data_IF_057421569573
#
_entry.id   IF_057421569573
#
_cell.length_a   1.000
_cell.length_b   1.000
_cell.length_c   1.000
_cell.angle_alpha   90.00
_cell.angle_beta   90.00
_cell.angle_gamma   90.00
#
_symmetry.space_group_name_H-M   'P 1'
#
loop_
_entity.id
_entity.type
_entity.pdbx_description
1 polymer ?
#
# COMPACT_ATOMS: atom_id res chain seq x y z
N UNK A 1 -27.54 5.23 0.97
CA UNK A 1 -27.65 6.09 -0.47
C UNK A 1 -28.12 7.36 -0.13
N UNK A 2 -29.68 6.88 0.62
CA UNK A 2 -30.37 8.35 1.23
C UNK A 2 -29.65 9.16 2.24
N UNK A 3 -29.22 8.61 2.80
CA UNK A 3 -28.23 9.56 4.61
C UNK A 3 -27.22 10.08 3.32
N UNK A 4 -26.30 9.63 2.40
CA UNK A 4 -25.59 10.71 1.41
C UNK A 4 -26.27 11.64 0.74
N UNK A 5 -27.56 11.56 0.19
CA UNK A 5 -28.27 12.74 -0.32
C UNK A 5 -29.03 13.56 0.55
N UNK A 6 -29.50 13.13 1.77
CA UNK A 6 -30.64 13.78 2.36
C UNK A 6 -29.65 14.44 3.56
N UNK A 7 -28.62 13.80 3.76
CA UNK A 7 -27.64 13.96 5.17
C UNK A 7 -28.84 13.80 6.38
N UNK A 8 -29.60 12.77 6.15
CA UNK A 8 -30.96 12.49 7.04
C UNK A 8 -32.05 13.39 7.30
N UNK A 9 -31.94 14.70 6.76
CA UNK A 9 -32.80 16.12 6.69
C UNK A 9 -34.43 15.39 6.64
N UNK A 10 -34.99 15.75 7.19
CA UNK A 10 -36.68 15.71 6.38
C UNK A 10 -37.19 16.82 6.27
N UNK A 11 -38.18 16.97 5.77
CA UNK A 11 -39.09 18.45 5.11
C UNK A 11 -38.54 19.50 6.50
N UNK A 12 -38.84 18.87 7.75
CA UNK A 12 -38.99 19.81 8.52
C UNK A 12 -38.23 20.68 8.74
N UNK A 13 -36.92 19.66 8.93
CA UNK A 13 -35.55 20.53 9.07
C UNK A 13 -35.13 21.65 7.98
N UNK A 14 -35.44 21.06 6.69
CA UNK A 14 -35.45 22.24 5.19
C UNK A 14 -35.85 23.17 5.66
N UNK A 15 -37.04 23.26 5.93
CA UNK A 15 -38.08 24.49 6.39
C UNK A 15 -37.57 25.16 7.33
N UNK A 16 -36.71 24.90 8.71
CA UNK A 16 -35.95 25.67 9.65
C UNK A 16 -34.75 25.94 8.75
N UNK A 17 -34.06 25.23 8.17
CA UNK A 17 -32.77 25.85 7.93
C UNK A 17 -33.34 27.21 7.01
N UNK A 18 -34.16 27.42 5.90
CA UNK A 18 -34.57 28.55 5.32
C UNK A 18 -35.32 29.49 6.19
N UNK A 19 -35.84 29.46 7.56
CA UNK A 19 -36.19 30.63 7.83
C UNK A 19 -34.46 31.23 9.34
N UNK A 20 -33.77 30.63 8.92
CA UNK A 20 -32.24 30.82 10.40
C UNK A 20 -31.77 32.39 8.80
N UNK A 21 -31.54 33.32 10.12
CA UNK A 21 -31.32 34.67 9.16
C UNK A 21 -29.70 34.72 8.99
N UNK A 22 -28.50 33.57 9.43
CA UNK A 22 -27.56 32.90 8.41
C UNK A 22 -27.23 32.18 7.46
N UNK A 23 -27.23 31.86 6.45
CA UNK A 23 -27.02 30.49 5.47
C UNK A 23 -25.63 29.78 6.06
N UNK A 24 -25.83 28.64 6.23
CA UNK A 24 -24.76 27.50 6.69
C UNK A 24 -23.69 27.72 5.71
N UNK A 25 -22.82 27.27 5.76
CA UNK A 25 -21.69 27.36 5.25
C UNK A 25 -21.75 25.77 3.93
N UNK A 26 -21.33 26.68 2.37
CA UNK A 26 -21.52 25.20 1.33
C UNK A 26 -21.10 23.78 1.58
N UNK A 27 -19.93 24.03 2.44
CA UNK A 27 -19.27 23.05 2.84
C UNK A 27 -20.27 22.12 3.78
N UNK A 28 -20.83 22.56 4.61
CA UNK A 28 -21.98 21.50 5.69
C UNK A 28 -22.93 20.40 4.63
N UNK A 29 -23.03 20.77 3.52
CA UNK A 29 -24.18 20.43 2.43
C UNK A 29 -23.46 19.41 1.44
N UNK A 30 -21.83 19.51 1.19
CA UNK A 30 -21.30 18.92 0.02
C UNK A 30 -21.58 17.17 0.33
N UNK A 31 -22.42 16.47 -0.60
CA UNK A 31 -22.41 15.18 -0.11
C UNK A 31 -21.48 14.26 0.24
N UNK A 32 -20.22 14.67 0.20
CA UNK A 32 -18.89 13.72 0.38
C UNK A 32 -18.34 13.69 1.65
N UNK A 33 -18.99 15.05 2.17
CA UNK A 33 -19.20 14.87 3.79
C UNK A 33 -19.73 13.46 4.40
N UNK A 34 -21.15 13.74 4.16
CA UNK A 34 -22.19 12.56 4.22
C UNK A 34 -21.09 11.16 3.97
N UNK A 35 -20.58 10.98 3.18
CA UNK A 35 -19.60 9.72 2.93
C UNK A 35 -18.90 9.23 3.91
N UNK A 36 -17.95 10.01 4.68
CA UNK A 36 -17.39 10.36 5.50
C UNK A 36 -17.87 10.64 7.56
N UNK A 37 -19.49 10.32 6.78
CA UNK A 37 -20.36 10.67 8.40
C UNK A 37 -20.17 12.22 9.05
N UNK A 38 -19.98 12.87 8.32
CA UNK A 38 -19.37 14.37 9.11
C UNK A 38 -20.99 15.64 7.97
N UNK A 39 -20.21 16.41 8.31
CA UNK A 39 -20.80 17.95 7.50
C UNK A 39 -19.65 18.39 7.10
N UNK A 40 -18.51 18.13 7.01
CA UNK A 40 -17.24 18.94 6.78
C UNK A 40 -16.26 19.65 7.88
N UNK A 41 -17.37 19.78 9.17
CA UNK A 41 -16.73 20.33 10.63
C UNK A 41 -16.75 19.12 11.18
N UNK A 42 -18.03 19.04 11.82
CA UNK A 42 -18.45 18.25 13.11
C UNK A 42 -18.89 17.13 12.17
N UNK A 43 -18.71 15.52 13.24
CA UNK A 43 -19.31 14.12 13.17
C UNK A 43 -20.92 14.61 13.54
N UNK A 44 -22.01 13.55 12.48
CA UNK A 44 -22.98 13.56 12.55
C UNK A 44 -22.80 12.01 13.42
N UNK A 45 -23.57 12.46 14.30
CA UNK A 45 -24.14 11.57 15.63
C UNK A 45 -24.54 9.64 15.26
N UNK A 46 -25.88 10.16 14.23
CA UNK A 46 -26.48 8.79 13.48
C UNK A 46 -25.19 8.32 12.25
N UNK A 47 -24.84 9.11 11.63
CA UNK A 47 -23.71 8.36 10.88
C UNK A 47 -23.16 7.54 11.02
N UNK A 48 -22.39 7.80 12.48
CA UNK A 48 -21.76 7.16 13.35
C UNK A 48 -21.76 5.41 13.86
N UNK A 49 -23.20 5.56 13.93
CA UNK A 49 -23.75 4.39 14.71
C UNK A 49 -23.68 3.28 12.94
N UNK A 50 -23.55 3.85 11.64
CA UNK A 50 -23.74 2.88 10.41
C UNK A 50 -22.31 2.62 10.33
N UNK A 51 -22.45 0.85 10.12
CA UNK A 51 -21.10 0.08 10.15
C UNK A 51 -20.46 0.63 8.86
N UNK A 52 -21.16 1.04 7.54
CA UNK A 52 -20.50 1.53 6.49
C UNK A 52 -19.85 2.86 6.50
N UNK A 53 -20.14 3.74 7.60
CA UNK A 53 -19.27 4.62 7.81
C UNK A 53 -17.87 4.61 8.54
N UNK A 54 -18.57 3.62 10.01
CA UNK A 54 -17.25 3.45 10.72
C UNK A 54 -16.06 2.64 9.59
N UNK A 55 -16.40 1.77 8.54
CA UNK A 55 -15.41 0.66 8.36
C UNK A 55 -14.54 1.99 6.89
N UNK A 56 -15.03 3.52 6.40
CA UNK A 56 -14.69 4.12 5.93
C UNK A 56 -14.19 4.63 7.14
N UNK A 57 -14.32 5.19 7.82
CA UNK A 57 -13.31 6.18 9.22
C UNK A 57 -12.14 4.97 9.43
N UNK A 58 -12.28 3.95 9.30
CA UNK A 58 -11.42 3.29 9.64
C UNK A 58 -10.41 2.62 8.47
N UNK A 59 -10.63 2.78 7.36
CA UNK A 59 -9.36 3.22 6.47
C UNK A 59 -8.41 4.26 6.34
N UNK A 60 -8.82 5.11 6.79
CA UNK A 60 -8.41 6.60 7.30
C UNK A 60 -7.62 7.15 5.91
N UNK A 61 -8.69 7.56 5.00
CA UNK A 61 -8.57 8.27 3.74
C UNK A 61 -7.97 9.51 3.66
N UNK A 62 -7.15 9.96 3.61
CA UNK A 62 -6.55 11.72 3.09
C UNK A 62 -5.30 11.55 4.54
N UNK A 63 -5.64 10.62 5.36
CA UNK A 63 -4.84 10.63 6.26
C UNK A 63 -3.54 11.11 5.92
N UNK A 64 -2.78 10.16 5.16
CA UNK A 64 -1.60 10.20 4.27
C UNK A 64 -1.25 11.79 3.13
N UNK A 65 -0.11 12.83 4.37
CA UNK A 65 -0.39 14.00 2.99
C UNK A 65 1.23 13.55 2.17
N UNK A 66 -0.07 13.44 1.01
CA UNK A 66 0.77 13.67 -0.22
C UNK A 66 2.12 15.07 -0.53
N UNK A 67 2.99 14.65 -0.46
CA UNK A 67 3.99 15.76 -0.17
C UNK A 67 4.16 16.75 -1.26
N UNK A 68 3.91 16.36 -2.52
CA UNK A 68 3.83 16.84 -4.02
C UNK A 68 2.50 17.92 -3.90
N UNK A 69 1.47 17.11 -3.70
CA UNK A 69 -0.13 17.97 -3.52
C UNK A 69 -0.13 18.79 -2.35
N UNK A 70 0.56 18.52 -1.24
CA UNK A 70 0.88 19.48 0.14
C UNK A 70 1.29 20.63 -0.31
N UNK A 71 2.63 20.57 -1.40
CA UNK A 71 3.65 21.95 -1.17
C UNK A 71 2.95 22.63 -2.25
N UNK A 72 1.67 21.97 -3.79
CA UNK A 72 1.40 22.42 -4.62
C UNK A 72 -0.19 23.27 -3.80
N UNK A 73 -0.60 22.97 -2.94
CA UNK A 73 -1.91 23.38 -2.31
C UNK A 73 -1.34 24.37 -1.32
N UNK A 74 -0.06 24.45 -0.47
CA UNK A 74 -0.46 24.99 1.04
C UNK A 74 0.76 26.06 0.32
N UNK A 75 1.69 26.04 -0.41
CA UNK A 75 3.05 26.84 -0.82
C UNK A 75 2.79 27.71 -2.02
N UNK A 76 3.19 28.91 -1.22
CA UNK A 76 2.99 30.30 -1.74
C UNK A 76 3.28 30.69 -3.56
N UNK A 77 4.58 29.93 -3.66
CA UNK A 77 5.35 29.74 -4.53
C UNK A 77 4.55 28.60 -6.14
N UNK A 78 3.72 28.28 -5.94
CA UNK A 78 3.20 27.17 -6.93
C UNK A 78 1.88 27.87 -7.33
N UNK A 79 2.53 28.66 -8.50
CA UNK A 79 0.99 29.49 -9.08
C UNK A 79 0.41 28.63 -9.98
N UNK A 80 -0.37 27.99 -9.62
CA UNK A 80 -1.26 27.29 -10.25
C UNK A 80 -2.86 27.03 -9.60
N UNK A 81 -3.82 28.06 -10.17
CA UNK A 81 -5.20 28.27 -9.66
C UNK A 81 -5.12 26.19 -10.08
N UNK A 82 -5.71 25.68 -8.91
CA UNK A 82 -6.21 24.28 -9.10
C UNK A 82 -7.89 24.47 -9.61
N UNK A 83 -8.63 24.09 -10.61
CA UNK A 83 -9.91 24.43 -11.03
C UNK A 83 -10.38 23.09 -11.04
N UNK A 84 -11.21 22.96 -10.25
CA UNK A 84 -12.27 21.51 -9.91
C UNK A 84 -13.48 21.71 -11.24
N UNK A 85 -13.67 22.33 -12.05
CA UNK A 85 -14.75 22.78 -13.25
C UNK A 85 -15.97 23.04 -12.66
N UNK A 86 -16.06 23.44 -11.84
CA UNK A 86 -17.09 23.65 -11.36
C UNK A 86 -17.47 24.86 -10.49
N UNK A 87 -18.12 25.98 -11.03
CA UNK A 87 -18.05 27.21 -11.14
C UNK A 87 -17.64 27.86 -9.49
N UNK A 88 -19.37 27.52 -9.28
CA UNK A 88 -19.52 27.44 -7.46
C UNK A 88 -18.43 27.12 -6.65
N UNK A 89 -17.61 25.94 -6.99
CA UNK A 89 -16.86 25.20 -5.95
C UNK A 89 -15.51 25.50 -6.04
N UNK A 90 -14.96 25.98 -7.38
CA UNK A 90 -13.86 26.70 -7.69
C UNK A 90 -13.29 27.55 -6.85
N UNK A 91 -14.51 28.88 -6.48
CA UNK A 91 -13.91 29.62 -5.36
C UNK A 91 -14.33 29.45 -3.90
N UNK A 92 -15.32 28.38 -3.54
CA UNK A 92 -15.22 28.03 -2.66
C UNK A 92 -13.74 27.30 -2.30
N UNK A 93 -13.50 26.18 -2.70
CA UNK A 93 -11.78 25.95 -3.21
C UNK A 93 -10.43 26.53 -2.86
N UNK A 94 -10.97 28.14 -3.55
CA UNK A 94 -9.80 28.77 -3.50
C UNK A 94 -9.81 29.44 -1.79
N UNK A 95 -11.48 29.76 -1.12
CA UNK A 95 -11.31 30.02 -0.20
C UNK A 95 -10.80 29.55 1.22
N UNK A 96 -11.33 28.14 0.99
CA UNK A 96 -10.80 26.70 1.72
C UNK A 96 -8.96 27.08 1.86
N UNK A 97 -8.29 26.65 0.58
CA UNK A 97 -7.27 26.88 0.62
C UNK A 97 -6.43 28.00 0.80
N UNK A 98 -6.87 28.86 0.92
CA UNK A 98 -6.35 30.36 1.21
C UNK A 98 -6.38 30.45 2.75
N UNK A 99 -7.12 29.78 3.57
CA UNK A 99 -7.64 29.76 4.75
C UNK A 99 -6.50 28.32 5.55
N UNK A 100 -6.84 27.58 4.65
CA UNK A 100 -5.88 26.42 5.61
C UNK A 100 -4.25 26.26 5.04
N UNK A 101 -4.29 27.45 4.40
CA UNK A 101 -2.40 27.83 4.17
C UNK A 101 -2.65 29.30 5.27
N UNK A 102 -3.70 30.07 5.83
CA UNK A 102 -3.57 30.30 7.01
C UNK A 102 -3.12 32.16 6.64
N UNK A 103 -3.72 32.46 5.02
CA UNK A 103 -3.61 33.41 4.47
C UNK A 103 -5.23 34.78 4.66
N UNK A 104 -6.32 33.68 4.83
CA UNK A 104 -7.47 34.45 5.11
C UNK A 104 -7.96 33.85 6.75
N UNK A 105 -9.04 34.73 7.00
CA UNK A 105 -10.42 33.78 8.36
C UNK A 105 -11.33 33.82 7.70
N UNK A 106 -11.66 32.23 7.82
CA UNK A 106 -12.69 31.64 7.39
C UNK A 106 -13.70 31.20 8.42
N UNK A 107 -15.11 31.77 9.09
CA UNK A 107 -15.35 31.77 10.55
C UNK A 107 -16.23 30.18 9.91
N UNK A 108 -16.32 29.37 11.13
CA UNK A 108 -17.19 28.32 11.63
C UNK A 108 -16.27 26.68 11.28
N UNK A 109 -15.12 26.71 10.97
CA UNK A 109 -13.78 25.12 10.90
C UNK A 109 -12.64 26.13 11.30
N UNK A 110 -11.42 24.89 11.48
CA UNK A 110 -10.31 25.24 11.94
C UNK A 110 -9.66 25.31 10.47
N UNK A 111 -8.56 26.06 10.86
CA UNK A 111 -7.69 25.44 9.23
C UNK A 111 -7.10 24.26 8.79
N UNK A 112 -7.37 22.90 9.58
CA UNK A 112 -6.83 21.63 9.39
C UNK A 112 -8.28 20.79 9.20
N UNK A 113 -9.07 21.21 9.68
CA UNK A 113 -10.86 20.87 9.11
C UNK A 113 -10.95 21.64 7.44
N UNK A 114 -10.73 22.41 7.01
CA UNK A 114 -10.81 23.57 5.57
C UNK A 114 -8.97 22.38 5.17
N UNK A 115 -8.39 22.41 5.45
CA UNK A 115 -7.08 21.03 4.21
C UNK A 115 -7.87 20.11 4.55
N UNK A 116 -8.53 19.69 5.13
CA UNK A 116 -9.14 18.30 4.77
C UNK A 116 -10.49 18.35 3.51
N UNK A 117 -10.96 19.58 3.78
CA UNK A 117 -11.71 19.28 3.03
C UNK A 117 -11.69 20.14 1.23
N UNK A 118 -10.69 20.99 1.35
CA UNK A 118 -9.63 20.79 0.15
C UNK A 118 -9.18 19.01 -0.48
N UNK A 119 -8.56 18.60 0.18
CA UNK A 119 -8.39 16.85 -0.07
C UNK A 119 -9.18 16.36 -0.82
N UNK A 120 -10.96 16.15 0.63
CA UNK A 120 -11.86 15.46 -0.02
C UNK A 120 -12.32 16.41 -1.39
N UNK A 121 -12.32 17.60 -1.60
CA UNK A 121 -12.96 18.04 -3.00
C UNK A 121 -11.98 17.38 -3.81
N UNK A 122 -10.82 17.34 -4.30
CA UNK A 122 -9.92 17.03 -4.86
C UNK A 122 -9.97 15.52 -5.30
N UNK A 123 -10.42 14.74 -4.06
CA UNK A 123 -11.00 13.37 -4.23
C UNK A 123 -11.82 12.94 -5.00
N UNK A 124 -12.95 13.78 -4.67
CA UNK A 124 -14.47 13.56 -5.65
C UNK A 124 -14.04 14.42 -6.39
N UNK A 125 -13.94 15.52 -6.55
CA UNK A 125 -14.14 16.56 -7.59
C UNK A 125 -13.30 16.24 -8.99
N UNK A 126 -12.11 16.81 -8.68
CA UNK A 126 -10.58 17.03 -9.36
C UNK A 126 -10.77 16.25 -10.63
N UNK A 127 -10.54 15.92 -11.86
CA UNK A 127 -9.77 15.84 -12.79
C UNK A 127 -8.80 15.17 -12.88
N UNK A 128 -8.11 14.19 -12.53
CA UNK A 128 -6.61 13.61 -12.16
C UNK A 128 -6.35 13.92 -13.74
N UNK A 129 -5.19 14.13 -14.17
CA UNK A 129 -4.50 13.90 -15.01
C UNK A 129 -3.61 12.69 -14.79
N UNK A 130 -3.17 11.89 -15.93
CA UNK A 130 -2.20 10.76 -15.85
C UNK A 130 -1.02 10.65 -14.98
N UNK A 131 -0.53 12.04 -15.18
CA UNK A 131 1.06 11.96 -14.51
C UNK A 131 0.29 12.19 -12.82
N UNK A 132 -0.60 12.75 -12.03
CA UNK A 132 -1.43 12.89 -10.83
C UNK A 132 -1.26 11.81 -10.17
N UNK A 133 -2.15 10.43 -10.99
CA UNK A 133 -2.82 9.70 -10.29
C UNK A 133 -2.18 9.32 -9.06
N UNK A 134 -0.51 9.18 -8.52
CA UNK A 134 -0.10 9.05 -7.05
C UNK A 134 -0.90 9.52 -6.17
N UNK A 135 -1.56 10.92 -6.06
CA UNK A 135 -2.20 11.49 -5.35
C UNK A 135 -3.61 10.72 -4.80
N UNK A 136 -4.43 9.33 -5.43
CA UNK A 136 -5.40 8.79 -5.53
C UNK A 136 -4.93 7.85 -4.63
N UNK A 137 -4.05 7.52 -4.86
CA UNK A 137 -3.37 5.83 -4.16
C UNK A 137 -3.13 6.43 -2.82
N UNK A 138 -2.48 7.43 -2.35
CA UNK A 138 -2.58 8.24 -1.16
C UNK A 138 -2.93 8.13 -0.82
N UNK A 139 -4.08 8.98 -1.08
CA UNK A 139 -5.48 9.57 -0.36
C UNK A 139 -6.11 8.38 -0.15
N UNK A 140 -6.19 7.44 -1.06
CA UNK A 140 -7.01 5.83 -0.80
C UNK A 140 -5.97 4.77 0.01
N UNK A 141 -4.94 5.31 0.63
CA UNK A 141 -3.70 5.10 1.07
C UNK A 141 -3.52 2.96 1.03
N UNK A 142 -3.98 2.96 -0.31
CA UNK A 142 -3.70 2.18 -1.24
C UNK A 142 -2.72 2.33 -2.80
N UNK A 143 -1.34 1.58 -2.61
CA UNK A 143 -0.42 2.33 -3.15
C UNK A 143 -0.73 1.73 -4.82
N UNK A 144 -1.11 0.61 -4.82
CA UNK A 144 -2.00 -0.14 -5.92
C UNK A 144 -3.00 -0.42 -6.26
N UNK A 145 -3.95 -0.14 -6.06
CA UNK A 145 -5.43 0.03 -6.39
C UNK A 145 -5.76 0.78 -7.84
N UNK A 146 -5.00 1.67 -8.30
CA UNK A 146 -5.20 2.33 -9.37
C UNK A 146 -4.34 1.34 -10.85
N UNK A 147 -3.21 0.81 -10.38
CA UNK A 147 -2.18 -0.21 -10.90
C UNK A 147 -3.37 -1.22 -11.37
N UNK A 148 -4.08 -1.85 -10.37
CA UNK A 148 -4.80 -3.19 -10.13
C UNK A 148 -6.23 -2.73 -11.07
N UNK A 149 -6.57 -1.88 -10.90
CA UNK A 149 -7.96 -1.07 -11.80
C UNK A 149 -7.04 -1.52 -13.27
N UNK A 150 -6.61 -0.72 -13.53
CA UNK A 150 -5.40 -0.70 -14.92
C UNK A 150 -5.49 -2.46 -15.70
N UNK A 151 -5.05 -3.28 -14.59
CA UNK A 151 -4.72 -4.84 -14.85
C UNK A 151 -6.11 -5.20 -15.06
N UNK A 152 -7.14 -4.59 -14.90
CA UNK A 152 -8.82 -5.60 -15.25
C UNK A 152 -9.21 -5.39 -16.41
N UNK A 153 -8.59 -4.99 -17.23
CA UNK A 153 -8.46 -5.11 -19.20
C UNK A 153 -7.67 -5.96 -19.26
N UNK A 154 -8.47 -7.10 -19.69
CA UNK A 154 -7.95 -8.13 -20.13
C UNK A 154 -7.05 -7.96 -21.44
N UNK A 155 -6.78 -7.25 -22.29
CA UNK A 155 -6.01 -7.10 -23.08
C UNK A 155 -4.43 -6.51 -22.60
N UNK A 156 -4.60 -6.02 -21.96
CA UNK A 156 -3.32 -5.11 -20.81
C UNK A 156 -2.32 -6.77 -20.41
N UNK A 157 -1.48 -6.46 -20.66
CA UNK A 157 -0.25 -7.46 -19.78
C UNK A 157 0.98 -6.48 -19.55
N UNK A 158 1.39 -6.93 -17.89
CA UNK A 158 2.30 -6.24 -17.26
C UNK A 158 3.88 -5.61 -17.98
N UNK A 159 3.93 -4.96 -18.13
CA UNK A 159 5.00 -4.15 -19.13
C UNK A 159 6.66 -4.89 -18.67
N UNK A 160 7.24 -4.95 -18.95
CA UNK A 160 8.86 -5.29 -18.76
C UNK A 160 8.85 -4.40 -17.39
N UNK A 161 9.28 -3.22 -17.77
CA UNK A 161 9.93 -2.46 -16.81
C UNK A 161 8.92 -2.30 -15.43
N UNK A 162 7.06 -2.52 -15.63
CA UNK A 162 6.71 -2.33 -14.61
C UNK A 162 7.07 -3.82 -13.54
N UNK A 163 7.10 -5.35 -14.27
CA UNK A 163 7.06 -6.63 -13.95
C UNK A 163 8.68 -6.38 -13.28
N UNK A 164 9.62 -5.93 -13.43
CA UNK A 164 10.89 -5.90 -12.97
C UNK A 164 11.26 -5.22 -11.77
N UNK A 165 10.36 -3.98 -11.53
CA UNK A 165 9.63 -3.15 -10.32
C UNK A 165 9.24 -3.44 -9.26
N UNK A 166 8.07 -4.58 -9.43
CA UNK A 166 7.18 -5.27 -9.04
C UNK A 166 8.26 -6.44 -8.22
N UNK A 167 8.65 -7.32 -9.04
CA UNK A 167 9.49 -8.18 -8.78
C UNK A 167 10.81 -8.28 -7.96
N UNK A 168 11.22 -7.35 -7.75
CA UNK A 168 12.32 -6.36 -6.71
C UNK A 168 11.73 -6.68 -5.86
N UNK A 169 10.42 -5.35 -5.98
CA UNK A 169 9.71 -4.85 -4.27
C UNK A 169 9.44 -6.12 -3.59
N UNK A 170 8.92 -7.28 -4.45
CA UNK A 170 8.30 -8.80 -3.50
C UNK A 170 9.57 -9.51 -3.18
N UNK A 171 10.25 -9.58 -4.26
CA UNK A 171 11.57 -10.43 -3.97
C UNK A 171 12.57 -9.45 -2.56
N UNK A 172 11.97 -8.16 -2.21
CA UNK A 172 13.05 -7.46 -1.42
C UNK A 172 12.03 -8.12 -0.14
N UNK A 173 10.99 -8.04 0.00
CA UNK A 173 10.25 -8.18 1.07
C UNK A 173 9.94 -9.94 1.97
N UNK A 174 10.46 -10.93 0.58
CA UNK A 174 10.40 -12.08 1.09
C UNK A 174 11.56 -12.39 1.76
N UNK A 175 12.51 -12.09 0.86
CA UNK A 175 13.86 -12.13 1.74
C UNK A 175 13.98 -11.30 3.01
N UNK A 176 13.73 -10.36 3.22
CA UNK A 176 13.86 -10.14 4.76
C UNK A 176 12.73 -11.05 5.88
N UNK A 177 11.60 -11.64 5.20
CA UNK A 177 10.91 -12.27 5.80
C UNK A 177 11.04 -13.61 6.35
N UNK A 178 12.07 -14.35 5.39
CA UNK A 178 12.48 -15.59 5.43
C UNK A 178 13.83 -15.55 5.94
N UNK A 179 14.61 -13.80 5.84
CA UNK A 179 15.94 -14.27 6.67
C UNK A 179 15.82 -13.69 7.83
N UNK A 180 14.57 -13.07 7.83
CA UNK A 180 14.35 -12.34 9.63
C UNK A 180 15.39 -11.11 9.52
N UNK A 181 15.80 -10.52 8.54
CA UNK A 181 17.49 -9.28 8.42
C UNK A 181 16.47 -8.49 7.50
N UNK A 182 16.56 -7.18 8.10
CA UNK A 182 16.31 -5.92 7.21
C UNK A 182 17.73 -5.34 5.91
N UNK A 183 17.17 -5.53 5.12
CA UNK A 183 17.79 -5.13 4.11
C UNK A 183 17.49 -3.54 3.56
N UNK A 184 18.70 -2.65 3.13
CA UNK A 184 18.04 -1.47 2.27
C UNK A 184 17.50 -1.71 0.94
N UNK A 185 16.81 -0.66 0.81
CA UNK A 185 16.22 0.08 -0.51
C UNK A 185 17.59 -0.27 -1.30
N UNK A 186 17.31 -1.28 -2.58
CA UNK A 186 18.56 -1.47 -3.30
C UNK A 186 19.63 -2.38 -3.17
N UNK A 187 19.72 -2.79 -2.13
CA UNK A 187 21.24 -3.51 -1.76
C UNK A 187 20.82 -5.02 -2.40
N UNK A 188 19.99 -5.33 -2.97
CA UNK A 188 19.54 -6.65 -3.70
C UNK A 188 20.25 -6.60 -4.96
N UNK A 189 20.67 -6.03 -5.60
CA UNK A 189 21.24 -5.77 -7.02
C UNK A 189 22.48 -7.07 -7.51
N UNK A 190 22.63 -8.09 -6.63
CA UNK A 190 24.04 -8.56 -6.85
C UNK A 190 23.82 -10.14 -6.59
N UNK A 191 22.96 -10.50 -5.55
CA UNK A 191 22.45 -11.79 -5.18
C UNK A 191 21.04 -11.69 -5.34
N UNK A 192 20.77 -12.73 -6.29
CA UNK A 192 18.92 -12.77 -6.57
C UNK A 192 18.56 -14.36 -6.40
N UNK A 193 19.32 -14.84 -5.32
CA UNK A 193 19.11 -15.73 -4.42
C UNK A 193 17.77 -15.80 -3.43
N UNK A 194 16.42 -16.27 -3.70
CA UNK A 194 15.73 -16.05 -2.53
C UNK A 194 16.23 -17.14 -0.70
N UNK A 195 16.87 -16.70 0.22
CA UNK A 195 17.19 -17.68 1.24
C UNK A 195 15.81 -17.75 2.00
N UNK A 196 15.95 -19.16 2.47
CA UNK A 196 15.09 -19.82 3.47
C UNK A 196 15.91 -20.48 4.80
N UNK A 197 16.16 -19.26 5.81
CA UNK A 197 16.75 -19.50 7.05
C UNK A 197 16.25 -20.16 8.45
N UNK A 198 17.06 -21.14 8.65
CA UNK A 198 16.81 -20.95 10.04
C UNK A 198 16.86 -19.71 11.31
N UNK A 199 15.75 -18.95 10.95
CA UNK A 199 15.93 -17.88 11.53
C UNK A 199 15.22 -17.91 12.97
N UNK A 200 15.57 -17.50 13.86
CA UNK A 200 15.29 -17.02 15.61
C UNK A 200 14.34 -15.71 15.18
N UNK A 201 13.56 -15.61 15.50
CA UNK A 201 12.17 -14.54 15.60
C UNK A 201 12.64 -14.08 17.24
N UNK A 202 13.98 -14.11 17.97
CA UNK A 202 14.30 -13.36 18.79
C UNK A 202 15.07 -12.08 18.63
N UNK A 203 14.25 -10.75 19.49
CA UNK A 203 14.84 -9.39 19.30
C UNK A 203 15.91 -9.37 19.86
N UNK A 204 16.62 -10.13 20.31
CA UNK A 204 17.35 -9.49 21.50
C UNK A 204 18.73 -9.99 21.09
N UNK A 205 18.49 -10.69 20.06
CA UNK A 205 20.32 -11.39 19.22
C UNK A 205 20.63 -10.89 17.80
N UNK A 206 21.58 -10.02 17.58
CA UNK A 206 21.70 -10.01 16.07
C UNK A 206 22.52 -10.81 15.77
N UNK A 207 21.98 -12.09 14.47
CA UNK A 207 22.31 -13.00 14.27
C UNK A 207 23.37 -12.40 13.14
N UNK A 208 24.66 -12.79 12.89
CA UNK A 208 25.27 -11.92 12.15
C UNK A 208 25.63 -12.91 10.88
N UNK A 209 25.08 -14.56 11.59
CA UNK A 209 25.44 -15.71 10.32
C UNK A 209 23.93 -16.24 10.32
N UNK A 210 23.78 -17.07 9.32
CA UNK A 210 22.12 -17.91 9.55
C UNK A 210 22.43 -19.24 8.71
N UNK A 211 22.21 -20.25 9.41
CA UNK A 211 21.53 -21.55 8.94
C UNK A 211 20.94 -21.16 7.35
N UNK A 212 20.91 -21.26 6.26
CA UNK A 212 20.45 -21.88 5.13
C UNK A 212 19.62 -22.87 5.23
N UNK A 213 18.82 -23.47 5.14
CA UNK A 213 17.80 -24.72 5.00
C UNK A 213 17.36 -24.60 3.24
N UNK A 214 17.74 -23.74 2.61
CA UNK A 214 17.21 -23.74 1.19
C UNK A 214 17.25 -22.52 0.56
N UNK A 215 17.81 -22.52 -0.75
CA UNK A 215 18.19 -21.45 -1.61
C UNK A 215 17.22 -21.54 -2.98
N UNK A 216 16.73 -20.89 -3.72
CA UNK A 216 16.08 -20.45 -4.74
C UNK A 216 16.55 -19.69 -5.67
N UNK A 217 16.99 -19.63 -6.78
CA UNK A 217 17.56 -18.58 -8.12
C UNK A 217 15.69 -18.28 -8.23
N UNK A 218 15.59 -16.80 -7.91
CA UNK A 218 14.65 -15.87 -7.73
C UNK A 218 14.41 -15.74 -9.21
N UNK A 219 15.57 -15.29 -10.16
CA UNK A 219 15.35 -14.94 -11.65
C UNK A 219 14.70 -16.41 -12.87
N UNK A 220 14.92 -17.41 -12.11
CA UNK A 220 14.52 -18.57 -12.84
C UNK A 220 13.32 -19.38 -12.38
N UNK A 221 13.46 -19.27 -11.13
CA UNK A 221 12.37 -19.87 -10.55
C UNK A 221 11.36 -19.70 -10.23
N UNK A 222 11.07 -18.05 -10.86
CA UNK A 222 9.92 -17.05 -10.67
C UNK A 222 9.51 -16.39 -11.45
N UNK A 223 8.13 -16.09 -11.37
CA UNK A 223 7.33 -15.07 -12.55
C UNK A 223 6.39 -14.51 -12.10
N UNK A 224 6.15 -13.02 -12.54
CA UNK A 224 5.00 -12.60 -12.08
C UNK A 224 3.77 -12.63 -13.20
N UNK A 225 2.95 -12.64 -13.24
CA UNK A 225 1.56 -12.84 -13.86
C UNK A 225 0.06 -12.43 -13.89
N UNK A 226 -0.44 -12.09 -14.63
CA UNK A 226 -1.67 -11.56 -14.47
C UNK A 226 -2.67 -12.98 -14.58
N UNK A 227 -3.40 -13.56 -13.69
CA UNK A 227 -4.11 -14.70 -14.20
C UNK A 227 -5.47 -13.88 -13.85
N UNK A 228 -6.31 -14.72 -15.03
CA UNK A 228 -7.73 -14.39 -14.63
C UNK A 228 -8.78 -15.48 -13.79
N UNK A 229 -9.12 -14.97 -13.01
CA UNK A 229 -9.94 -15.14 -12.10
C UNK A 229 -11.15 -15.11 -11.70
N UNK A 230 -12.20 -15.64 -11.00
CA UNK A 230 -13.93 -15.17 -10.88
C UNK A 230 -13.95 -14.58 -9.92
N UNK A 231 -14.68 -13.02 -9.73
CA UNK A 231 -15.13 -12.75 -8.91
C UNK A 231 -15.82 -13.40 -7.69
N UNK A 232 -16.59 -12.41 -6.78
CA UNK A 232 -17.35 -13.21 -5.80
C UNK A 232 -18.87 -12.84 -6.44
N UNK A 233 -19.28 -11.76 -7.21
CA UNK A 233 -19.89 -11.22 -8.05
C UNK A 233 -19.71 -12.59 -9.13
N UNK A 234 -19.23 -12.95 -9.91
CA UNK A 234 -19.24 -14.23 -10.80
C UNK A 234 -18.25 -13.44 -12.36
N UNK A 235 -17.90 -11.86 -12.16
CA UNK A 235 -17.23 -11.60 -13.18
C UNK A 235 -16.19 -11.74 -13.33
N UNK A 236 -15.17 -11.88 -14.24
CA UNK A 236 -13.70 -11.87 -14.95
C UNK A 236 -13.24 -10.90 -14.38
N UNK A 237 -11.77 -11.10 -13.40
CA UNK A 237 -11.19 -10.42 -12.93
C UNK A 237 -9.75 -10.95 -13.44
N UNK A 238 -8.82 -9.92 -13.67
CA UNK A 238 -7.71 -10.27 -13.37
C UNK A 238 -6.52 -10.32 -11.98
N UNK A 239 -5.97 -11.03 -11.41
CA UNK A 239 -5.20 -11.13 -10.27
C UNK A 239 -4.03 -10.95 -10.33
N UNK A 240 -3.14 -10.20 -10.04
CA UNK A 240 -1.46 -10.29 -9.67
C UNK A 240 -1.23 -11.90 -8.67
N UNK A 241 -0.45 -12.19 -9.62
CA UNK A 241 0.03 -13.92 -8.69
C UNK A 241 1.81 -13.99 -8.81
N UNK A 242 2.46 -14.49 -8.29
CA UNK A 242 3.65 -14.81 -8.05
C UNK A 242 4.08 -16.11 -8.29
N UNK A 243 4.02 -16.85 -9.49
CA UNK A 243 3.98 -18.24 -9.30
C UNK A 243 5.78 -18.75 -9.67
N UNK A 244 5.45 -19.63 -8.99
CA UNK A 244 6.66 -20.69 -9.24
C UNK A 244 7.01 -21.18 -10.26
N UNK A 245 8.08 -21.68 -10.30
CA UNK A 245 8.75 -22.43 -11.51
C UNK A 245 9.68 -23.24 -11.33
N UNK A 246 10.05 -24.13 -12.00
CA UNK A 246 11.11 -25.15 -12.03
C UNK A 246 11.06 -26.46 -10.71
N UNK A 247 11.72 -25.84 -9.86
CA UNK A 247 12.02 -26.76 -8.27
C UNK A 247 10.48 -26.38 -7.71
N UNK A 248 10.66 -25.72 -7.53
CA UNK A 248 8.72 -24.68 -6.61
C UNK A 248 7.61 -24.47 -7.86
N UNK A 249 8.02 -25.26 -8.83
CA UNK A 249 6.67 -25.24 -9.48
C UNK A 249 5.26 -25.62 -8.79
N UNK A 250 3.93 -24.80 -8.91
CA UNK A 250 3.10 -24.81 -8.43
C UNK A 250 2.63 -24.14 -6.90
N UNK A 251 3.56 -23.91 -6.36
CA UNK A 251 3.97 -22.56 -5.62
C UNK A 251 3.85 -21.15 -5.96
N UNK A 252 2.68 -20.79 -5.52
CA UNK A 252 1.84 -19.59 -5.91
C UNK A 252 1.51 -18.42 -5.11
N UNK A 253 1.87 -17.41 -5.31
CA UNK A 253 1.57 -15.93 -4.17
C UNK A 253 0.79 -15.44 -4.48
N UNK A 254 -0.62 -15.41 -4.60
CA UNK A 254 -1.46 -14.22 -4.94
C UNK A 254 -1.28 -13.20 -4.11
N UNK A 255 -1.55 -11.88 -5.04
CA UNK A 255 -1.01 -10.66 -4.73
C UNK A 255 -2.03 -9.90 -4.99
N UNK A 256 -3.38 -10.11 -3.69
CA UNK A 256 -4.33 -9.30 -4.03
C UNK A 256 -4.15 -7.54 -3.66
N UNK A 257 -4.83 -6.48 -3.41
CA UNK A 257 -4.49 -5.30 -3.45
C UNK A 257 -4.37 -5.05 -2.02
N UNK A 258 -4.88 -5.60 -1.03
CA UNK A 258 -4.41 -5.40 0.11
C UNK A 258 -3.07 -5.89 0.59
N UNK A 259 -2.71 -7.29 0.07
CA UNK A 259 -1.87 -7.97 0.70
C UNK A 259 -0.33 -7.14 -0.52
N UNK A 260 -0.87 -6.44 -1.72
CA UNK A 260 0.27 -6.10 -2.49
C UNK A 260 0.66 -4.41 -1.63
N UNK A 261 -0.65 -3.88 -1.25
CA UNK A 261 -0.45 -2.81 -0.56
C UNK A 261 0.41 -2.93 0.76
N UNK A 262 0.69 -3.90 1.33
CA UNK A 262 1.09 -4.13 2.61
C UNK A 262 2.90 -4.60 1.91
N UNK A 263 2.74 -5.50 0.71
CA UNK A 263 4.37 -5.89 0.19
C UNK A 263 5.11 -4.24 -0.45
N UNK A 264 4.00 -3.27 -0.78
CA UNK A 264 4.63 -1.99 -0.65
C UNK A 264 5.16 -1.27 -0.15
N UNK A 265 4.33 -1.04 1.16
CA UNK A 265 4.77 -0.21 2.21
C UNK A 265 5.52 -1.02 3.35
N UNK A 266 6.03 -2.23 2.91
CA UNK A 266 6.79 -2.78 3.58
C UNK A 266 8.29 -2.76 3.09
N UNK A 267 8.34 -2.86 2.06
CA UNK A 267 9.25 -2.66 0.83
C UNK A 267 10.01 -1.18 1.44
N UNK A 268 9.31 0.09 1.14
CA UNK A 268 9.26 1.47 1.73
C UNK A 268 10.03 1.55 3.36
N UNK A 269 9.50 0.36 4.49
CA UNK A 269 9.97 0.27 5.65
C UNK A 269 8.89 1.03 6.15
N UNK A 270 7.81 1.35 5.75
CA UNK A 270 6.48 1.70 6.38
C UNK A 270 5.90 0.69 6.98
N UNK A 271 5.57 0.56 8.55
CA UNK A 271 5.00 -0.06 9.58
C UNK A 271 3.35 -0.04 9.18
N UNK A 272 3.00 -1.07 8.58
CA UNK A 272 1.36 -1.39 8.27
C UNK A 272 0.52 -1.73 9.33
N UNK A 273 -0.22 -0.77 10.19
CA UNK A 273 -0.23 -1.24 12.12
C UNK A 273 -1.88 -2.29 11.43
N UNK A 274 -2.30 -2.34 10.65
CA UNK A 274 -3.79 -3.31 10.15
C UNK A 274 -3.42 -4.16 9.21
N UNK A 275 -3.70 -5.36 9.72
CA UNK A 275 -3.65 -6.98 9.17
C UNK A 275 -2.28 -7.51 8.91
N UNK A 276 -1.33 -7.35 9.64
CA UNK A 276 -0.18 -8.06 9.95
C UNK A 276 0.18 -9.67 10.31
N UNK A 277 -1.20 -9.82 10.86
CA UNK A 277 -0.90 -11.30 11.32
C UNK A 277 -1.09 -12.57 10.08
N UNK A 278 -2.31 -11.68 9.41
CA UNK A 278 -2.96 -12.55 8.14
C UNK A 278 -1.38 -12.45 6.99
N UNK A 279 -1.28 -11.23 7.12
CA UNK A 279 -0.09 -11.20 6.13
C UNK A 279 0.90 -12.42 6.10
N UNK A 280 1.54 -12.06 7.48
CA UNK A 280 2.60 -12.96 7.93
C UNK A 280 2.44 -14.53 8.38
N UNK A 281 1.05 -14.28 8.43
CA UNK A 281 0.42 -16.15 8.16
C UNK A 281 0.83 -16.62 6.61
N UNK A 282 0.21 -15.65 5.57
CA UNK A 282 0.36 -15.53 4.30
C UNK A 282 1.54 -15.84 3.68
N UNK A 283 2.82 -15.26 4.56
CA UNK A 283 4.15 -15.45 3.61
C UNK A 283 4.28 -16.49 4.70
N UNK A 284 4.50 -16.84 5.62
CA UNK A 284 5.27 -18.02 6.31
C UNK A 284 4.74 -18.93 5.57
N UNK A 285 3.30 -19.61 4.95
CA UNK A 285 2.67 -20.85 4.15
C UNK A 285 3.18 -20.70 3.01
N UNK A 286 3.70 -19.55 2.36
CA UNK A 286 4.98 -19.82 1.02
C UNK A 286 6.25 -20.09 2.04
N UNK A 287 6.67 -19.05 2.73
CA UNK A 287 7.92 -20.04 2.98
C UNK A 287 8.01 -21.15 3.16
N UNK A 288 6.84 -22.04 3.76
CA UNK A 288 6.99 -23.31 4.46
C UNK A 288 6.91 -24.34 2.92
N UNK A 289 5.67 -23.90 2.19
CA UNK A 289 5.85 -24.17 0.77
C UNK A 289 7.47 -24.61 -0.12
N UNK A 290 7.96 -23.35 -0.27
CA UNK A 290 8.76 -23.07 -1.00
C UNK A 290 9.86 -24.11 -0.17
N UNK A 291 10.16 -23.59 1.18
CA UNK A 291 10.96 -24.79 1.33
C UNK A 291 10.85 -26.76 1.17
N UNK A 292 9.43 -27.04 1.29
CA UNK A 292 9.30 -28.30 0.85
C UNK A 292 9.55 -28.68 -0.39
N UNK A 293 9.55 -27.72 -1.23
CA UNK A 293 9.76 -27.95 -2.66
C UNK A 293 11.37 -27.61 -3.10
N UNK A 294 12.25 -26.98 -2.07
CA UNK A 294 13.57 -26.67 -2.55
C UNK A 294 14.85 -27.10 -1.90
N UNK A 295 14.20 -28.21 -0.44
CA UNK A 295 15.09 -28.76 0.26
C UNK A 295 15.91 -29.60 -1.10
N UNK A 296 17.13 -29.55 -1.08
CA UNK A 296 18.37 -30.88 -1.93
C UNK A 296 17.58 -31.88 -1.49
N UNK A 297 17.96 -33.16 -2.38
CA UNK A 297 17.23 -34.50 -1.78
C UNK A 297 18.89 -35.00 -1.11
N UNK A 298 20.26 -34.23 -1.05
CA UNK A 298 21.08 -35.14 -1.07
C UNK A 298 22.46 -33.73 -0.98
N UNK A 299 22.19 -33.34 0.49
CA UNK A 299 23.10 -32.03 0.47
C UNK A 299 23.81 -32.54 2.26
N UNK A 300 25.15 -32.95 2.68
CA UNK A 300 25.54 -33.17 3.36
C UNK A 300 26.38 -31.48 3.40
N UNK A 301 25.95 -30.69 2.30
CA UNK A 301 26.69 -29.43 2.91
C UNK A 301 25.97 -28.61 3.65
N UNK A 302 26.73 -27.97 4.53
CA UNK A 302 25.47 -26.89 5.58
C UNK A 302 26.06 -25.43 4.90
N UNK A 303 25.11 -24.33 4.06
CA UNK A 303 25.23 -23.28 3.58
C UNK A 303 25.03 -22.16 5.04
N UNK A 304 25.79 -21.63 5.10
CA UNK A 304 25.87 -20.52 6.16
C UNK A 304 25.48 -19.21 4.97
N UNK A 305 24.81 -18.01 5.06
CA UNK A 305 24.74 -16.47 4.95
C UNK A 305 24.48 -16.37 5.50
N UNK A 306 25.77 -14.97 5.56
CA UNK A 306 25.78 -13.81 6.75
C UNK A 306 25.79 -12.12 6.10
N UNK A 307 24.84 -11.50 6.55
CA UNK A 307 24.72 -10.44 6.03
C UNK A 307 25.98 -9.22 6.60
N UNK A 308 26.71 -8.81 5.37
CA UNK A 308 27.88 -7.99 5.47
C UNK A 308 27.21 -6.44 5.68
N UNK A 309 28.52 -5.68 5.92
CA UNK A 309 28.27 -4.06 6.32
C UNK A 309 27.52 -3.24 5.47
N UNK A 310 28.06 -3.73 4.01
CA UNK A 310 27.41 -3.10 2.57
C UNK A 310 26.32 -3.79 2.26
N UNK A 311 25.27 -4.86 3.45
CA UNK A 311 24.02 -5.22 3.10
C UNK A 311 24.32 -6.49 1.81
N UNK A 312 24.95 -6.58 1.46
CA UNK A 312 25.41 -7.71 0.70
C UNK A 312 25.59 -9.05 1.72
N UNK A 313 25.01 -10.36 0.54
CA UNK A 313 25.10 -11.75 1.58
C UNK A 313 26.30 -12.24 1.41
N UNK A 314 27.67 -12.45 2.25
CA UNK A 314 28.54 -13.64 2.29
C UNK A 314 28.68 -15.08 2.28
N UNK A 315 28.38 -16.03 0.94
CA UNK A 315 28.10 -17.38 1.51
C UNK A 315 29.38 -18.19 1.85
N UNK A 316 29.26 -18.95 2.71
CA UNK A 316 29.83 -19.87 3.25
C UNK A 316 29.43 -21.40 3.01
N UNK A 317 30.35 -22.23 2.32
CA UNK A 317 29.71 -23.78 2.46
C UNK A 317 30.96 -24.64 3.51
N UNK A 318 30.09 -25.81 4.11
CA UNK A 318 31.12 -26.25 4.78
C UNK A 318 30.85 -27.45 4.64
N UNK A 319 31.71 -28.42 4.32
CA UNK A 319 31.37 -29.98 4.20
C UNK A 319 31.99 -30.66 5.28
N UNK A 320 31.81 -31.89 5.86
CA UNK A 320 32.11 -32.63 6.67
C UNK A 320 32.76 -34.32 5.49
N UNK A 321 34.30 -33.77 5.43
CA UNK A 321 34.20 -35.61 5.17
C UNK A 321 36.06 -35.92 6.16
N UNK A 322 35.81 -36.95 5.88
CA UNK A 322 37.09 -37.70 7.08
C UNK A 322 37.33 -36.82 8.28
N UNK A 323 35.98 -36.72 8.97
CA UNK A 323 36.96 -35.66 9.79
C UNK A 323 37.54 -34.50 9.81
N UNK A 324 37.69 -33.62 8.59
CA UNK A 324 37.96 -32.86 8.09
C UNK A 324 36.77 -31.45 7.98
N UNK A 325 36.70 -30.64 8.34
CA UNK A 325 35.50 -29.56 7.66
C UNK A 325 36.10 -29.09 6.58
N UNK A 326 35.86 -28.73 5.32
CA UNK A 326 36.03 -28.32 4.21
C UNK A 326 35.32 -26.74 4.42
N UNK A 327 36.08 -25.56 3.81
CA UNK A 327 35.04 -24.18 4.01
C UNK A 327 35.46 -23.83 3.12
N UNK A 328 34.33 -23.56 1.93
CA UNK A 328 34.62 -22.80 0.89
C UNK A 328 33.82 -21.81 0.73
N UNK A 329 34.44 -20.29 0.54
CA UNK A 329 34.07 -18.91 0.68
C UNK A 329 33.19 -18.26 -0.05
N UNK A 330 32.48 -18.13 -0.88
CA UNK A 330 31.68 -17.38 -2.65
C UNK A 330 30.76 -16.15 -1.87
N UNK A 331 32.02 -14.92 -2.49
CA UNK A 331 31.58 -13.93 -2.50
C UNK A 331 30.37 -13.58 -3.11
#
# INVERSE_FOLDING_TARGET
>A
LSYLVTAGLEEADIQALHQKSSRPLITEHLFFNRFFGDNGCDPDASAREMKAVQEVAEQGFGERPSPHWEHRLWLRSYGSSIKLGIEALDEEFEKLRGYGSRKTVYGGMTPDQAREQVRRMLFFLYEFKSEEGNYLGQYLNSPTLLDWIAWQNTEVQLGFNEKTILERKIYHVLQEHFTGVRLPEGSTQNDRRLYVTLSRRRSEVRQSAQVVLAQVDWSTSTALKLLVAKSASGEQRQDLVLCGKDRINDVNLPLEVPFLDYVMMRHFGELGEVLEASYLERLDRFKAQVLERAIPADDDRIMLVRLKTDHTFRRQHFSVNDRRLEVTDVL
#
